data_IF_424903933361
#
_entry.id   IF_424903933361
#
_cell.length_a   1.000
_cell.length_b   1.000
_cell.length_c   1.000
_cell.angle_alpha   90.00
_cell.angle_beta   90.00
_cell.angle_gamma   90.00
#
_symmetry.space_group_name_H-M   'P 1'
#
loop_
_entity.id
_entity.type
_entity.pdbx_description
1 polymer ?
#
# COMPACT_ATOMS: atom_id res chain seq x y z
N UNK A 1 42.13 -1.15 -10.90
CA UNK A 1 41.40 0.00 -11.10
C UNK A 1 39.87 0.39 -10.95
N UNK A 2 39.14 -0.09 -9.68
CA UNK A 2 37.39 0.08 -9.76
C UNK A 2 37.17 1.43 -10.43
N UNK A 3 36.38 1.35 -11.50
CA UNK A 3 35.45 2.84 -12.00
C UNK A 3 34.30 3.22 -10.69
N UNK A 4 34.45 4.00 -10.13
CA UNK A 4 33.43 4.75 -9.06
C UNK A 4 32.20 4.78 -9.73
N UNK A 5 31.63 3.88 -9.82
CA UNK A 5 29.68 4.04 -10.42
C UNK A 5 29.34 5.12 -9.96
N UNK A 6 29.00 6.39 -11.05
CA UNK A 6 28.69 7.71 -10.56
C UNK A 6 27.16 7.27 -9.89
N UNK A 7 27.13 8.25 -9.07
CA UNK A 7 25.74 8.26 -8.02
C UNK A 7 24.70 8.66 -8.95
N UNK A 8 23.83 7.74 -9.34
CA UNK A 8 22.37 8.01 -9.85
C UNK A 8 21.64 8.76 -8.96
N UNK A 9 20.60 9.74 -9.50
CA UNK A 9 19.74 10.44 -9.31
C UNK A 9 18.83 9.66 -8.09
N UNK A 10 18.34 8.64 -7.50
CA UNK A 10 17.63 8.10 -6.64
C UNK A 10 19.18 7.38 -5.35
N UNK A 11 20.18 7.30 -5.71
CA UNK A 11 21.06 7.16 -5.00
C UNK A 11 21.68 8.57 -4.03
N UNK A 12 21.61 9.76 -4.70
CA UNK A 12 21.55 11.22 -4.12
C UNK A 12 20.39 11.46 -3.39
N UNK A 13 19.39 11.17 -3.63
CA UNK A 13 17.57 11.71 -3.19
C UNK A 13 17.88 10.72 -1.58
N UNK A 14 18.25 9.30 -1.59
CA UNK A 14 18.40 8.42 -0.90
C UNK A 14 19.01 9.00 0.52
N UNK A 15 20.64 9.58 -0.35
CA UNK A 15 21.40 9.93 0.83
C UNK A 15 20.84 11.77 1.35
N UNK A 16 20.08 12.31 0.46
CA UNK A 16 19.85 13.37 1.13
C UNK A 16 18.72 13.39 2.21
N UNK A 17 17.58 12.15 1.88
CA UNK A 17 16.12 11.55 2.72
C UNK A 17 17.29 11.38 4.16
N UNK A 18 17.82 10.59 4.21
CA UNK A 18 18.28 9.73 5.26
C UNK A 18 19.48 11.09 6.35
N UNK A 19 19.95 11.95 5.54
CA UNK A 19 20.59 13.26 6.17
C UNK A 19 19.62 14.55 6.97
N UNK A 20 18.71 14.55 5.98
CA UNK A 20 17.46 15.47 6.55
C UNK A 20 16.93 15.29 7.91
N UNK A 21 16.94 16.29 8.46
CA UNK A 21 16.18 16.17 9.74
C UNK A 21 14.19 16.33 9.45
N UNK A 22 13.87 15.69 10.52
CA UNK A 22 12.35 14.79 10.64
C UNK A 22 11.49 16.36 10.05
N UNK A 23 11.81 17.32 10.40
CA UNK A 23 11.27 18.58 10.07
C UNK A 23 11.45 18.63 8.60
N UNK A 24 12.60 18.32 8.32
CA UNK A 24 12.92 18.82 6.74
C UNK A 24 12.04 17.79 5.96
N UNK A 25 11.92 16.69 6.65
CA UNK A 25 11.72 15.86 5.83
C UNK A 25 9.67 15.95 5.74
N UNK A 26 9.39 16.19 6.74
CA UNK A 26 8.30 16.85 6.91
C UNK A 26 7.52 18.12 5.28
N UNK A 27 8.22 18.64 5.62
CA UNK A 27 8.34 20.22 4.64
C UNK A 27 8.56 19.75 3.35
N UNK A 28 9.25 18.72 2.99
CA UNK A 28 9.06 18.22 1.68
C UNK A 28 7.93 17.31 1.83
N UNK A 29 7.46 16.48 2.38
CA UNK A 29 6.28 16.03 2.06
C UNK A 29 5.22 16.84 1.76
N UNK A 30 4.85 18.10 2.40
CA UNK A 30 4.11 18.85 2.39
C UNK A 30 3.97 19.63 1.23
N UNK A 31 5.40 19.92 0.62
CA UNK A 31 5.46 20.17 -0.72
C UNK A 31 5.09 19.34 -1.74
N UNK A 32 5.48 18.16 -1.46
CA UNK A 32 5.31 16.88 -2.77
C UNK A 32 3.55 16.82 -2.52
N UNK A 33 2.89 17.04 -1.56
CA UNK A 33 1.48 16.70 -1.41
C UNK A 33 0.69 18.15 -1.94
N UNK A 34 1.10 19.47 -1.69
CA UNK A 34 0.85 20.58 -2.54
C UNK A 34 1.06 20.15 -4.15
N UNK A 35 1.90 19.75 -4.51
CA UNK A 35 2.32 19.78 -5.90
C UNK A 35 1.28 18.65 -6.44
N UNK A 36 1.34 17.60 -5.85
CA UNK A 36 0.09 16.50 -6.53
C UNK A 36 -1.43 17.09 -6.60
N UNK A 37 -2.16 17.89 -5.63
CA UNK A 37 -2.94 18.86 -5.51
C UNK A 37 -2.92 19.89 -6.38
N UNK A 38 -2.12 21.03 -6.70
CA UNK A 38 -1.95 21.51 -7.79
C UNK A 38 -1.69 20.88 -9.21
N UNK A 39 -1.34 19.51 -9.20
CA UNK A 39 -1.47 19.31 -10.38
C UNK A 39 -2.75 18.39 -10.76
N UNK A 40 -4.12 18.35 -10.14
CA UNK A 40 -5.07 17.96 -10.88
C UNK A 40 -4.96 16.13 -10.49
N UNK A 41 -3.94 15.69 -9.77
CA UNK A 41 -4.49 14.40 -9.70
C UNK A 41 -4.70 14.50 -7.76
N UNK A 42 -6.45 14.22 -8.02
CA UNK A 42 -7.10 14.88 -6.95
C UNK A 42 -6.83 13.28 -5.66
N UNK A 43 -5.90 13.52 -4.99
CA UNK A 43 -5.96 13.17 -3.97
C UNK A 43 -6.67 13.27 -2.79
N UNK A 44 -7.49 13.09 -2.37
CA UNK A 44 -8.55 14.49 -1.60
C UNK A 44 -7.42 14.31 -0.27
N UNK A 45 -7.65 15.79 -0.24
CA UNK A 45 -6.93 16.90 0.47
C UNK A 45 -8.10 16.81 2.04
N UNK A 46 -7.66 16.24 3.14
CA UNK A 46 -8.63 16.72 3.95
C UNK A 46 -7.39 18.19 4.75
N UNK A 47 -7.95 19.48 4.59
CA UNK A 47 -7.76 20.22 5.14
C UNK A 47 -7.29 20.24 6.66
N UNK A 48 -6.19 21.07 7.45
CA UNK A 48 -6.04 21.12 9.01
C UNK A 48 -7.06 22.20 9.05
N UNK A 49 -8.16 21.37 10.26
CA UNK A 49 -8.46 21.92 11.36
C UNK A 49 -7.77 21.79 12.92
N UNK A 50 -7.27 22.88 13.10
CA UNK A 50 -6.92 23.51 14.29
C UNK A 50 -7.54 22.86 15.42
N UNK A 51 -6.68 21.92 16.48
CA UNK A 51 -6.28 21.89 17.77
C UNK A 51 -8.28 22.16 18.22
N UNK A 52 -9.04 20.97 19.09
CA UNK A 52 -9.23 21.24 20.59
C UNK A 52 -9.44 19.76 21.14
N UNK A 53 -9.11 19.53 22.09
CA UNK A 53 -9.78 18.14 23.02
C UNK A 53 -9.02 17.09 22.96
N UNK A 54 -8.21 16.55 23.73
CA UNK A 54 -7.83 15.03 24.58
C UNK A 54 -8.99 14.29 24.29
N UNK A 55 -8.48 12.97 23.62
CA UNK A 55 -8.91 11.80 23.75
C UNK A 55 -8.45 11.09 23.28
N UNK A 56 -7.40 9.61 23.26
CA UNK A 56 -6.84 9.11 22.94
C UNK A 56 -7.64 8.17 21.82
N UNK A 57 -8.33 8.28 20.84
CA UNK A 57 -8.83 7.86 20.01
C UNK A 57 -8.11 7.04 19.26
N UNK A 58 -8.21 5.41 19.14
CA UNK A 58 -7.34 4.16 19.15
C UNK A 58 -7.01 4.75 17.35
N UNK A 59 -5.87 4.41 16.97
CA UNK A 59 -5.24 4.29 16.02
C UNK A 59 -5.85 4.22 14.43
N UNK A 60 -6.34 5.45 13.28
CA UNK A 60 -7.15 5.80 12.43
C UNK A 60 -7.16 4.43 11.41
N UNK A 61 -8.70 3.97 11.34
CA UNK A 61 -8.68 2.91 10.39
C UNK A 61 -9.22 3.08 8.88
N UNK A 62 -8.32 4.25 8.50
CA UNK A 62 -8.09 4.88 7.13
C UNK A 62 -6.90 3.89 6.87
N UNK A 63 -5.44 3.20 7.37
CA UNK A 63 -4.89 2.43 6.83
C UNK A 63 -5.31 0.81 6.40
N UNK A 64 -6.77 0.68 6.96
CA UNK A 64 -7.37 -0.74 6.84
C UNK A 64 -8.00 -0.62 5.41
N UNK A 65 -7.85 -0.09 4.43
CA UNK A 65 -8.75 0.39 3.76
C UNK A 65 -7.96 0.87 2.50
N UNK A 66 -6.61 1.23 2.49
CA UNK A 66 -5.22 1.45 1.33
C UNK A 66 -4.86 -0.22 1.31
N UNK A 67 -5.38 -0.70 0.10
CA UNK A 67 -4.90 -1.91 -0.10
C UNK A 67 -3.60 -2.16 -1.14
N UNK A 68 -3.27 -0.79 -2.05
CA UNK A 68 -2.18 -0.75 -3.23
C UNK A 68 -2.03 0.83 -2.98
N UNK A 69 -0.70 0.92 -3.05
CA UNK A 69 0.29 2.16 -3.42
C UNK A 69 0.13 2.05 -4.50
N UNK A 70 -0.96 2.83 -5.53
CA UNK A 70 -1.00 2.84 -7.12
C UNK A 70 -1.19 1.16 -7.47
N UNK A 71 0.26 0.60 -7.87
CA UNK A 71 -0.50 -0.55 -8.50
C UNK A 71 0.52 -1.65 -7.74
N UNK A 72 1.06 -1.21 -6.50
CA UNK A 72 2.00 -1.95 -5.75
C UNK A 72 1.05 -2.61 -4.06
N UNK A 73 1.03 -3.77 -4.08
CA UNK A 73 0.22 -4.18 -2.90
C UNK A 73 1.15 -3.53 -1.71
N UNK A 74 0.69 -2.87 -0.84
CA UNK A 74 1.30 -2.62 0.73
C UNK A 74 1.57 -4.22 1.51
N UNK A 75 2.56 -4.05 2.41
CA UNK A 75 2.72 -5.05 3.36
C UNK A 75 2.03 -5.69 3.95
N UNK A 76 1.26 -5.06 4.55
CA UNK A 76 0.17 -4.73 5.30
C UNK A 76 -1.06 -5.74 4.71
N UNK A 77 -1.54 -5.33 3.67
CA UNK A 77 -2.25 -5.82 2.76
C UNK A 77 -2.28 -7.17 2.04
N UNK A 78 -0.66 -7.38 2.20
CA UNK A 78 0.17 -9.05 1.88
C UNK A 78 -0.32 -10.07 3.04
N UNK A 79 0.17 -9.60 4.32
CA UNK A 79 0.21 -10.02 5.53
C UNK A 79 -0.98 -10.69 5.40
N UNK A 80 -2.33 -9.63 4.97
CA UNK A 80 -3.80 -9.85 5.41
C UNK A 80 -4.41 -10.93 4.12
N UNK A 81 -3.86 -10.94 2.91
CA UNK A 81 -3.92 -12.12 2.19
C UNK A 81 -3.46 -13.36 2.68
N UNK A 82 -2.42 -12.95 2.99
CA UNK A 82 -1.90 -14.90 3.41
C UNK A 82 -2.47 -14.64 4.72
N UNK A 83 -2.60 -14.28 5.69
CA UNK A 83 -3.94 -14.57 6.65
C UNK A 83 -4.84 -15.19 6.50
N UNK A 84 -5.65 -14.58 5.38
CA UNK A 84 -7.02 -15.45 5.13
C UNK A 84 -6.75 -16.59 4.16
N UNK A 85 -5.59 -16.91 3.25
CA UNK A 85 -4.80 -17.72 2.57
C UNK A 85 -5.04 -19.02 3.80
N UNK A 86 -3.77 -18.44 4.71
CA UNK A 86 -4.11 -19.96 5.48
C UNK A 86 -5.01 -20.00 6.80
N UNK A 87 -5.93 -19.13 6.94
CA UNK A 87 -7.29 -19.54 7.35
C UNK A 87 -8.27 -20.79 6.51
N UNK A 88 -8.28 -20.28 5.39
CA UNK A 88 -9.00 -21.10 4.10
C UNK A 88 -7.96 -21.83 3.61
N UNK A 89 -7.09 -22.53 3.99
CA UNK A 89 -5.97 -23.68 3.24
C UNK A 89 -6.00 -22.89 1.73
N UNK A 90 -5.94 -21.91 0.94
CA UNK A 90 -5.83 -21.15 -0.37
C UNK A 90 -4.83 -21.13 -1.10
N UNK A 91 -4.52 -21.17 -1.99
CA UNK A 91 -3.35 -21.30 -3.03
C UNK A 91 -3.73 -19.70 -3.97
N UNK A 92 -2.44 -19.04 -4.10
CA UNK A 92 -2.49 -17.73 -4.56
C UNK A 92 -3.37 -18.01 -6.24
N UNK A 93 -3.10 -19.01 -6.61
CA UNK A 93 -4.00 -19.00 -7.72
C UNK A 93 -5.79 -19.41 -7.55
N UNK A 94 -5.65 -20.14 -6.56
CA UNK A 94 -7.06 -20.62 -6.35
C UNK A 94 -7.99 -19.18 -5.92
N UNK A 95 -7.17 -17.84 -4.92
CA UNK A 95 -7.39 -16.92 -4.93
C UNK A 95 -7.85 -15.79 -6.55
N UNK A 96 -7.16 -16.42 -6.88
CA UNK A 96 -6.94 -15.76 -8.59
C UNK A 96 -8.60 -16.07 -9.06
N UNK A 97 -8.61 -17.49 -8.90
CA UNK A 97 -10.09 -17.83 -9.90
C UNK A 97 -11.41 -17.27 -9.07
N UNK A 98 -11.05 -17.29 -7.76
CA UNK A 98 -12.37 -17.04 -6.66
C UNK A 98 -12.57 -15.22 -7.26
N UNK A 99 -11.32 -14.47 -8.05
CA UNK A 99 -11.55 -13.35 -8.42
C UNK A 99 -12.01 -13.00 -9.59
N UNK A 100 -12.56 -13.89 -10.34
CA UNK A 100 -12.84 -13.97 -11.73
C UNK A 100 -11.68 -14.02 -12.38
N UNK A 101 -10.73 -14.41 -12.43
CA UNK A 101 -9.11 -14.26 -13.26
C UNK A 101 -8.75 -15.76 -13.55
N UNK A 102 -8.33 -15.93 -14.86
CA UNK A 102 -7.70 -16.89 -14.68
C UNK A 102 -6.49 -17.74 -13.83
N UNK A 103 -6.50 -18.72 -13.57
CA UNK A 103 -6.19 -19.27 -13.15
C UNK A 103 -4.30 -19.85 -13.11
N UNK A 104 -4.30 -19.23 -14.67
CA UNK A 104 -2.56 -19.75 -15.16
C UNK A 104 -2.58 -18.42 -14.82
N UNK A 105 -3.28 -17.04 -14.36
CA UNK A 105 -2.15 -15.66 -14.15
C UNK A 105 -1.39 -15.93 -12.85
N UNK A 106 -0.10 -15.73 -12.93
CA UNK A 106 0.77 -15.71 -12.03
C UNK A 106 1.23 -13.76 -11.48
N UNK A 107 0.14 -13.40 -11.96
CA UNK A 107 0.41 -11.74 -11.47
C UNK A 107 0.14 -12.02 -9.68
N UNK A 108 -0.91 -12.48 -9.05
CA UNK A 108 -0.48 -12.39 -7.37
C UNK A 108 0.53 -12.70 -7.09
N UNK A 109 0.57 -14.41 -7.27
CA UNK A 109 1.51 -15.06 -7.32
C UNK A 109 3.17 -14.72 -6.88
N UNK A 110 3.41 -13.61 -8.40
CA UNK A 110 4.36 -12.82 -8.46
C UNK A 110 4.36 -11.51 -7.10
N UNK A 111 2.95 -10.67 -6.81
CA UNK A 111 3.00 -9.88 -6.40
C UNK A 111 3.54 -9.70 -4.72
N UNK A 112 2.86 -11.43 -4.43
CA UNK A 112 3.29 -11.99 -2.82
C UNK A 112 4.48 -11.79 -2.33
N UNK A 113 5.47 -13.06 -3.90
CA UNK A 113 6.64 -12.90 -3.79
C UNK A 113 7.74 -12.22 -3.71
N UNK A 114 7.70 -11.70 -4.92
CA UNK A 114 8.49 -10.27 -5.05
C UNK A 114 7.97 -8.87 -5.05
N UNK A 115 6.87 -8.77 -4.53
CA UNK A 115 6.48 -7.39 -4.33
C UNK A 115 5.98 -6.50 -5.47
N UNK A 116 6.08 -7.17 -6.68
CA UNK A 116 5.49 -7.00 -7.71
C UNK A 116 4.51 -6.10 -8.21
N UNK A 117 4.16 -4.95 -9.23
CA UNK A 117 3.09 -4.59 -9.58
C UNK A 117 2.02 -5.36 -10.29
N UNK A 118 0.84 -5.11 -9.74
CA UNK A 118 -0.38 -5.88 -10.27
C UNK A 118 -1.37 -5.09 -10.99
N UNK A 119 -2.37 -5.18 -11.79
CA UNK A 119 -3.39 -4.77 -12.53
C UNK A 119 -4.02 -3.87 -11.92
N UNK A 120 -4.95 -2.78 -11.81
CA UNK A 120 -6.19 -2.04 -11.66
C UNK A 120 -6.70 -3.03 -11.08
N UNK A 121 -7.72 -3.81 -12.14
CA UNK A 121 -8.54 -4.72 -11.93
C UNK A 121 -8.48 -5.71 -10.76
N UNK A 122 -7.07 -6.28 -10.56
CA UNK A 122 -7.11 -7.34 -9.76
C UNK A 122 -7.04 -6.29 -8.38
N UNK A 123 -6.07 -5.50 -8.71
CA UNK A 123 -6.43 -5.10 -7.00
C UNK A 123 -7.90 -4.64 -6.67
N UNK A 124 -8.73 -3.95 -7.28
CA UNK A 124 -10.07 -3.83 -7.14
C UNK A 124 -11.12 -4.94 -6.90
N UNK A 125 -10.35 -5.95 -7.33
CA UNK A 125 -11.48 -7.34 -6.74
C UNK A 125 -10.75 -8.12 -5.76
N UNK A 126 -9.51 -7.98 -5.24
CA UNK A 126 -9.21 -8.56 -3.93
C UNK A 126 -9.49 -7.76 -2.78
N UNK A 127 -9.32 -6.02 -3.17
CA UNK A 127 -10.41 -5.13 -1.92
C UNK A 127 -11.59 -5.37 -1.65
N UNK A 128 -12.01 -5.86 -2.55
CA UNK A 128 -13.73 -6.05 -2.33
C UNK A 128 -13.79 -8.24 -1.50
N UNK A 129 -12.89 -8.95 -2.07
CA UNK A 129 -12.80 -10.27 -1.52
C UNK A 129 -12.12 -10.29 -0.18
N UNK A 130 -11.07 -9.01 0.34
CA UNK A 130 -10.53 -8.99 1.39
C UNK A 130 -11.83 -8.31 2.53
N UNK A 131 -12.61 -7.90 2.08
CA UNK A 131 -13.66 -6.83 3.02
C UNK A 131 -14.51 -8.45 3.54
N UNK A 132 -15.01 -8.64 1.98
CA UNK A 132 -16.05 -9.82 2.10
C UNK A 132 -15.35 -10.99 3.41
N UNK A 133 -14.11 -11.83 3.25
CA UNK A 133 -13.56 -12.78 3.93
C UNK A 133 -13.10 -12.16 5.35
N UNK A 134 -13.17 -10.86 5.72
CA UNK A 134 -12.56 -10.29 6.90
C UNK A 134 -13.59 -10.00 7.74
N UNK A 135 -14.77 -10.00 6.86
CA UNK A 135 -16.05 -9.56 7.86
C UNK A 135 -16.87 -11.10 8.25
N UNK A 136 -16.37 -12.39 7.29
CA UNK A 136 -16.74 -13.59 7.70
C UNK A 136 -15.56 -13.93 9.18
N UNK A 137 -14.61 -13.68 9.21
CA UNK A 137 -13.25 -14.12 10.21
C UNK A 137 -13.41 -13.44 11.77
N UNK A 138 -14.30 -12.28 11.43
CA UNK A 138 -15.01 -11.03 12.87
C UNK A 138 -15.98 -12.08 13.76
N UNK A 139 -16.74 -12.73 13.01
CA UNK A 139 -17.66 -13.35 13.27
C UNK A 139 -17.95 -14.68 14.51
N UNK A 140 -16.35 -14.93 14.43
CA UNK A 140 -16.44 -16.67 14.38
C UNK A 140 -15.04 -16.07 16.16
N UNK A 141 -14.79 -15.32 16.62
CA UNK A 141 -13.95 -14.72 17.62
C UNK A 141 -15.09 -14.52 18.99
#
# INVERSE_FOLDING_TARGET
>A
MSKKTKPTPLTKLLKAWTGASPEERQAFLDLVTAEVRAKGETVQSVAPKTAESLIPDPAPADHETLIANGRYLLPSTIARVEAVMRTRNLSPTAVMAELGFSARDTSLTRALAMKAALRLSVIAELALWLRANEAVTTREG
#
